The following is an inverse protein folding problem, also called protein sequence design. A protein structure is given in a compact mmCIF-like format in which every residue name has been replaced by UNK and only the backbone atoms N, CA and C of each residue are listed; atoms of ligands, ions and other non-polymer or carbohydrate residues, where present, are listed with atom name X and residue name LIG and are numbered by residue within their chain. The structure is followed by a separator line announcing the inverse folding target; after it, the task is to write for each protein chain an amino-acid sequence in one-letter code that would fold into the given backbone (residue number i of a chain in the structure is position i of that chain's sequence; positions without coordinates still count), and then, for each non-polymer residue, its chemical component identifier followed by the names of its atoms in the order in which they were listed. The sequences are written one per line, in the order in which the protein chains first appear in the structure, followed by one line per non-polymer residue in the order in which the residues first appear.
data_IF_410798096677
#
_entry.id   IF_410798096677
#
_cell.length_a   1.000
_cell.length_b   1.000
_cell.length_c   1.000
_cell.angle_alpha   90.00
_cell.angle_beta   90.00
_cell.angle_gamma   90.00
#
_symmetry.space_group_name_H-M   'P 1'
#
loop_
_entity.id
_entity.type
_entity.pdbx_description
1 polymer ?
#
# COMPACT_ATOMS: atom_id res chain seq x y z
N UNK A 1 16.68 19.33 -27.10
CA UNK A 1 15.63 18.75 -26.98
C UNK A 1 14.47 18.92 -27.40
N UNK A 2 12.86 18.92 -27.53
CA UNK A 2 11.66 18.51 -26.91
C UNK A 2 11.23 17.01 -26.69
N UNK A 3 11.41 17.26 -25.70
CA UNK A 3 10.74 15.67 -24.87
C UNK A 3 9.56 15.40 -25.97
N UNK A 4 9.33 13.93 -26.72
CA UNK A 4 7.86 14.05 -26.89
C UNK A 4 6.93 13.25 -26.20
N UNK A 5 5.53 13.04 -26.26
CA UNK A 5 4.39 13.00 -24.91
C UNK A 5 4.96 11.58 -24.83
N UNK A 6 4.59 11.41 -22.97
CA UNK A 6 5.10 10.00 -22.37
C UNK A 6 3.73 9.48 -21.48
N UNK A 7 3.54 8.53 -21.66
CA UNK A 7 2.86 7.56 -20.63
C UNK A 7 3.05 8.21 -19.02
N UNK A 8 2.40 8.44 -18.06
CA UNK A 8 2.23 7.92 -16.45
C UNK A 8 3.38 7.45 -16.09
N UNK A 9 4.04 6.16 -16.59
CA UNK A 9 4.49 5.07 -16.00
C UNK A 9 5.85 5.77 -16.51
N UNK A 10 6.52 6.12 -17.99
CA UNK A 10 7.40 6.58 -18.63
C UNK A 10 7.85 7.69 -17.87
N UNK A 11 7.20 8.69 -17.68
CA UNK A 11 7.18 10.16 -17.05
C UNK A 11 7.88 9.61 -15.79
N UNK A 12 7.00 8.96 -14.98
CA UNK A 12 7.47 8.76 -13.22
C UNK A 12 8.98 8.00 -13.43
N UNK A 13 9.34 7.08 -14.09
CA UNK A 13 10.09 6.64 -14.53
C UNK A 13 11.67 7.67 -14.81
N UNK A 14 11.20 8.45 -15.49
CA UNK A 14 12.62 9.22 -16.31
C UNK A 14 12.42 10.40 -14.91
N UNK A 15 11.65 11.10 -14.49
CA UNK A 15 11.52 11.85 -13.28
C UNK A 15 12.51 11.17 -12.32
N UNK A 16 12.10 9.91 -11.77
CA UNK A 16 12.91 9.12 -10.69
C UNK A 16 14.41 9.40 -11.13
N UNK A 17 14.46 9.29 -12.33
CA UNK A 17 16.04 8.92 -12.49
C UNK A 17 17.00 10.47 -13.39
N UNK A 18 15.87 11.58 -13.27
CA UNK A 18 16.54 13.23 -13.57
C UNK A 18 16.34 12.67 -14.81
N UNK A 19 15.97 12.27 -15.47
CA UNK A 19 15.84 12.53 -17.14
C UNK A 19 15.15 13.54 -17.52
N UNK A 20 15.02 14.19 -18.24
CA UNK A 20 14.08 15.18 -18.90
C UNK A 20 12.32 14.47 -19.02
N UNK A 21 11.90 14.98 -18.76
CA UNK A 21 9.85 14.84 -18.97
C UNK A 21 9.48 15.49 -19.79
N UNK A 22 8.32 15.15 -20.29
CA UNK A 22 7.18 16.08 -21.40
C UNK A 22 6.55 17.29 -20.58
N UNK A 23 6.17 16.67 -18.96
CA UNK A 23 5.93 17.56 -18.01
C UNK A 23 5.88 17.43 -17.02
N UNK A 24 6.21 17.91 -15.47
CA UNK A 24 6.09 17.57 -14.49
C UNK A 24 5.40 16.26 -13.66
N UNK A 25 5.92 15.36 -13.15
CA UNK A 25 5.17 13.85 -12.98
C UNK A 25 4.45 14.32 -11.65
N UNK A 26 3.41 13.65 -11.75
CA UNK A 26 2.53 14.03 -10.31
C UNK A 26 2.18 12.63 -10.11
N UNK A 27 2.97 12.23 -8.96
CA UNK A 27 2.71 11.09 -8.07
C UNK A 27 2.42 11.54 -6.57
N UNK A 28 1.89 9.94 -5.99
CA UNK A 28 1.70 9.96 -4.24
C UNK A 28 2.80 8.57 -4.27
N UNK A 29 3.45 9.00 -2.99
CA UNK A 29 3.97 7.73 -2.55
C UNK A 29 3.49 7.31 -1.55
N UNK A 30 2.47 7.91 -0.98
CA UNK A 30 2.12 7.76 0.03
C UNK A 30 0.13 8.04 0.01
N UNK A 31 -0.57 7.17 0.93
CA UNK A 31 -1.94 6.72 0.14
C UNK A 31 -2.72 8.70 0.31
N UNK A 32 -3.55 8.53 -1.42
CA UNK A 32 -3.92 9.88 -1.35
C UNK A 32 -5.79 9.47 -1.08
N UNK A 33 -6.20 8.13 -0.82
CA UNK A 33 -7.72 7.76 -0.25
C UNK A 33 -8.04 8.83 0.96
N UNK A 34 -9.26 9.11 0.61
CA UNK A 34 -10.38 10.39 1.51
C UNK A 34 -11.81 9.38 1.15
N UNK A 35 -12.15 10.50 2.06
CA UNK A 35 -14.09 9.65 2.05
C UNK A 35 -14.49 10.40 0.58
N UNK A 36 -14.39 11.55 0.30
CA UNK A 36 -15.07 11.92 -1.11
C UNK A 36 -14.80 10.21 -2.30
N UNK A 37 -13.15 9.92 -2.32
CA UNK A 37 -12.79 9.06 -3.17
C UNK A 37 -13.28 7.42 -2.75
N UNK A 38 -14.06 7.12 -1.54
CA UNK A 38 -14.85 6.41 -1.57
C UNK A 38 -16.07 6.29 -2.09
N UNK A 39 -17.19 7.52 -1.66
CA UNK A 39 -18.29 8.05 -2.40
C UNK A 39 -18.34 8.14 -3.58
N UNK A 40 -17.27 8.06 -4.59
CA UNK A 40 -17.39 8.30 -6.02
C UNK A 40 -17.51 6.89 -6.40
N UNK A 41 -15.72 6.50 -5.97
CA UNK A 41 -15.88 4.78 -6.79
C UNK A 41 -16.66 3.61 -6.10
N UNK A 42 -17.59 3.79 -4.62
CA UNK A 42 -18.00 2.67 -4.11
C UNK A 42 -17.65 2.25 -3.27
N UNK A 43 -16.31 1.41 -3.36
CA UNK A 43 -15.48 1.41 -1.69
C UNK A 43 -15.15 1.86 -1.25
N UNK A 44 -15.64 1.34 0.41
CA UNK A 44 -15.19 1.74 1.25
C UNK A 44 -14.14 0.86 2.40
N UNK A 45 -14.08 1.76 3.31
CA UNK A 45 -12.92 0.26 4.43
C UNK A 45 -14.23 0.29 5.48
N UNK A 46 -14.30 -1.56 5.98
CA UNK A 46 -12.94 -2.49 5.61
C UNK A 46 -12.49 -2.89 4.65
N UNK A 47 -13.42 -2.83 3.13
CA UNK A 47 -13.31 -3.47 2.62
C UNK A 47 -12.17 -3.47 1.83
N UNK A 48 -11.79 -1.96 1.17
CA UNK A 48 -11.22 -1.36 0.75
C UNK A 48 -9.46 -1.62 1.08
N UNK A 49 -9.40 -1.94 2.66
CA UNK A 49 -8.32 -2.83 2.76
C UNK A 49 -7.82 -4.22 3.01
N UNK A 50 -8.94 -4.83 2.53
CA UNK A 50 -9.48 -6.42 3.24
C UNK A 50 -9.73 -7.14 2.30
N UNK A 51 -10.01 -6.49 1.02
CA UNK A 51 -10.45 -7.29 -0.41
C UNK A 51 -9.91 -6.63 -1.04
N UNK A 52 -9.14 -7.76 -2.03
CA UNK A 52 -8.20 -7.17 -3.56
C UNK A 52 -9.32 -6.42 -4.46
N UNK A 53 -10.13 -6.87 -4.70
CA UNK A 53 -10.89 -5.78 -6.12
C UNK A 53 -11.15 -4.46 -5.07
N UNK A 54 -12.14 -4.65 -4.10
CA UNK A 54 -12.32 -2.86 -3.62
C UNK A 54 -11.13 -2.43 -3.55
N UNK A 55 -10.19 -2.74 -3.08
CA UNK A 55 -8.92 -1.96 -2.58
C UNK A 55 -8.06 -1.87 -4.32
N UNK A 56 -8.04 -2.18 -5.20
CA UNK A 56 -7.77 -1.77 -6.95
C UNK A 56 -8.43 -0.74 -7.45
N UNK A 57 -10.01 -0.76 -7.19
CA UNK A 57 -10.72 -0.29 -7.70
C UNK A 57 -10.87 1.35 -6.75
N UNK A 58 -10.54 1.22 -5.97
CA UNK A 58 -10.14 2.32 -4.91
C UNK A 58 -8.40 3.27 -5.20
N UNK A 59 -8.01 2.13 -5.15
CA UNK A 59 -6.41 2.92 -5.95
C UNK A 59 -6.22 3.85 -7.16
N UNK A 60 -6.94 2.78 -8.23
CA UNK A 60 -7.42 3.57 -9.48
C UNK A 60 -7.48 4.76 -9.51
N UNK A 61 -8.99 5.18 -8.61
CA UNK A 61 -9.23 6.25 -8.88
C UNK A 61 -8.15 8.01 -8.55
N UNK A 62 -7.30 7.65 -8.11
CA UNK A 62 -6.36 8.38 -7.85
C UNK A 62 -5.61 8.49 -9.28
N UNK A 63 -5.64 7.57 -10.56
CA UNK A 63 -5.37 7.88 -11.54
C UNK A 63 -6.61 8.19 -12.61
N UNK A 64 -7.81 7.76 -12.19
CA UNK A 64 -8.66 7.80 -13.36
C UNK A 64 -9.80 9.44 -12.74
N UNK A 65 -9.65 9.83 -11.74
CA UNK A 65 -10.05 11.47 -11.44
C UNK A 65 -9.30 12.03 -10.81
N UNK A 66 -8.10 11.72 -10.30
CA UNK A 66 -7.31 13.04 -10.13
C UNK A 66 -5.97 12.85 -10.91
N UNK A 67 -6.04 12.33 -11.97
CA UNK A 67 -4.95 12.41 -13.13
C UNK A 67 -3.77 12.27 -12.53
N UNK A 68 -3.19 11.11 -11.62
CA UNK A 68 -1.69 11.06 -10.68
C UNK A 68 -0.93 9.85 -12.06
N UNK A 69 0.51 10.57 -12.02
CA UNK A 69 0.56 9.25 -12.66
C UNK A 69 1.39 7.68 -11.99
N UNK A 70 0.54 7.80 -11.12
CA UNK A 70 0.67 6.88 -10.28
C UNK A 70 -0.59 6.04 -9.58
N UNK A 71 -0.65 5.14 -9.01
CA UNK A 71 -1.53 4.30 -8.30
C UNK A 71 -0.61 3.92 -7.00
N UNK A 72 -1.51 3.32 -5.94
CA UNK A 72 -1.24 2.71 -4.84
C UNK A 72 -1.98 1.83 -4.07
N UNK A 73 -1.95 0.88 -4.54
CA UNK A 73 -3.37 -0.25 -3.43
C UNK A 73 -3.11 -0.05 -1.96
N UNK A 74 -1.54 0.04 -1.55
CA UNK A 74 -1.41 -0.16 0.33
C UNK A 74 -2.08 1.25 1.05
N UNK A 75 -3.05 1.44 1.91
CA UNK A 75 -3.61 2.88 2.54
C UNK A 75 -2.75 2.79 3.51
N UNK A 76 -2.70 1.96 4.58
CA UNK A 76 -2.45 1.89 5.64
C UNK A 76 -0.74 1.20 5.96
N UNK A 77 -0.62 0.95 7.22
CA UNK A 77 0.70 0.41 7.40
C UNK A 77 1.04 -1.34 8.40
N UNK A 78 -0.68 -1.80 7.99
CA UNK A 78 -0.62 -2.96 9.01
C UNK A 78 -0.76 -4.18 7.98
N UNK A 79 -0.48 -4.19 6.65
CA UNK A 79 -0.37 -5.83 5.78
C UNK A 79 0.91 -6.57 6.81
N UNK A 80 2.07 -6.05 6.41
CA UNK A 80 3.22 -6.56 7.04
C UNK A 80 3.40 -6.76 8.69
N UNK A 81 2.74 -5.94 9.29
CA UNK A 81 3.01 -5.92 10.58
C UNK A 81 1.69 -7.41 11.18
N UNK A 82 0.77 -7.50 10.38
CA UNK A 82 -0.31 -8.69 10.56
C UNK A 82 0.61 -10.15 10.22
N UNK A 83 1.29 -10.24 9.13
CA UNK A 83 2.20 -11.30 8.79
C UNK A 83 3.46 -11.85 9.56
N UNK A 84 3.89 -10.25 10.44
CA UNK A 84 5.06 -10.49 11.45
C UNK A 84 4.18 -11.49 12.62
N UNK A 85 3.16 -10.76 12.99
CA UNK A 85 2.54 -11.63 14.49
C UNK A 85 1.75 -10.43 14.93
N UNK A 86 1.72 -9.46 14.87
CA UNK A 86 0.90 -8.18 15.24
C UNK A 86 -0.27 -8.40 15.13
N UNK A 87 -1.41 -7.90 16.47
CA UNK A 87 -2.64 -7.91 15.84
C UNK A 87 -3.35 -6.27 15.39
N UNK A 88 -4.25 -6.15 14.55
CA UNK A 88 -4.53 -5.16 14.06
C UNK A 88 -6.48 -4.99 13.77
N UNK A 89 -6.78 -4.35 14.30
CA UNK A 89 -8.70 -4.28 13.85
C UNK A 89 -8.52 -3.14 12.54
N UNK A 90 -9.44 -4.58 11.52
CA UNK A 90 -9.45 -3.50 10.59
C UNK A 90 -11.34 -3.13 10.14
N UNK A 91 -11.48 -2.99 11.12
CA UNK A 91 -13.13 -3.25 11.58
C UNK A 91 -13.48 -1.38 11.37
N UNK A 92 -12.85 -0.67 11.82
CA UNK A 92 -13.46 0.73 11.69
C UNK A 92 -13.08 1.58 10.24
N UNK A 93 -14.33 1.77 9.50
CA UNK A 93 -14.21 2.86 8.41
C UNK A 93 -13.79 3.75 8.42
N UNK A 94 -13.45 4.29 9.31
CA UNK A 94 -13.34 5.97 9.07
C UNK A 94 -11.95 6.30 10.14
N UNK A 95 -11.31 5.08 10.38
CA UNK A 95 -9.93 5.11 10.37
C UNK A 95 -8.76 4.37 9.90
N UNK A 96 -7.64 4.45 10.17
CA UNK A 96 -6.65 3.81 8.81
C UNK A 96 -6.38 2.38 9.61
N UNK A 97 -6.22 1.40 9.51
CA UNK A 97 -5.64 -0.08 10.40
C UNK A 97 -4.51 0.30 10.64
N UNK A 98 -3.82 0.10 12.33
CA UNK A 98 -2.85 0.13 12.72
C UNK A 98 -2.36 -0.58 13.94
N UNK A 99 -1.24 -1.57 14.13
CA UNK A 99 -0.88 -2.69 15.05
C UNK A 99 -1.31 -2.19 16.49
N UNK A 100 -2.07 -2.62 16.97
CA UNK A 100 -2.96 -2.63 18.26
C UNK A 100 -1.98 -3.46 19.47
N UNK A 101 -1.33 -4.94 18.86
CA UNK A 101 -0.78 -5.20 19.90
C UNK A 101 0.31 -6.07 19.20
N UNK A 102 1.79 -5.85 20.00
CA UNK A 102 2.91 -6.16 19.76
C UNK A 102 3.25 -7.36 20.18
N UNK A 103 3.74 -8.52 19.04
CA UNK A 103 3.92 -10.00 19.78
C UNK A 103 5.03 -9.57 20.69
N UNK A 104 6.00 -8.99 20.53
CA UNK A 104 7.29 -9.00 21.52
C UNK A 104 7.14 -7.99 22.82
N UNK A 105 5.90 -7.61 22.79
CA UNK A 105 5.90 -5.75 23.83
C UNK A 105 6.82 -6.42 25.40
N UNK A 106 6.75 -7.76 25.83
CA UNK A 106 6.94 -7.88 27.05
C UNK A 106 8.77 -7.78 26.87
N UNK A 107 9.77 -7.21 27.49
CA UNK A 107 11.12 -7.46 27.59
C UNK A 107 11.46 -8.42 27.63
N UNK A 108 10.80 -10.07 28.18
CA UNK A 108 11.27 -11.43 28.71
C UNK A 108 10.65 -12.30 27.14
N UNK A 109 9.76 -11.32 26.10
CA UNK A 109 9.32 -12.32 25.54
C UNK A 109 10.84 -12.69 24.44
N UNK A 110 10.01 -13.93 23.67
CA UNK A 110 11.01 -14.84 22.91
C UNK A 110 10.80 -14.15 21.62
N UNK A 111 11.58 -13.78 20.94
CA UNK A 111 11.52 -12.68 19.66
C UNK A 111 11.77 -14.12 18.47
N UNK A 112 10.82 -14.30 18.73
CA UNK A 112 10.20 -15.49 17.18
C UNK A 112 9.29 -15.04 16.24
N UNK A 113 9.67 -15.09 14.84
CA UNK A 113 9.40 -15.14 14.15
C UNK A 113 7.89 -16.01 13.49
N UNK A 114 6.66 -15.44 13.11
CA UNK A 114 5.79 -16.68 12.64
C UNK A 114 6.40 -18.14 12.26
N UNK A 115 5.72 -19.16 12.54
CA UNK A 115 5.82 -20.26 12.15
C UNK A 115 6.09 -20.34 10.22
N UNK A 116 6.81 -21.23 9.41
CA UNK A 116 7.55 -21.28 8.36
C UNK A 116 7.69 -19.70 7.34
N UNK A 117 8.37 -18.93 8.60
CA UNK A 117 8.71 -17.24 7.79
C UNK A 117 10.20 -18.66 7.54
N UNK A 118 9.90 -17.60 6.10
CA UNK A 118 9.22 -16.49 5.41
C UNK A 118 8.36 -16.58 4.46
N UNK A 119 7.74 -18.11 4.19
CA UNK A 119 6.67 -18.56 3.29
C UNK A 119 5.95 -18.13 3.99
N UNK A 120 5.46 -18.23 4.79
CA UNK A 120 4.13 -17.70 5.61
C UNK A 120 4.02 -16.38 5.76
N UNK A 121 4.81 -15.75 5.57
CA UNK A 121 4.47 -13.95 4.93
C UNK A 121 3.56 -13.38 4.24
N UNK A 122 4.16 -15.14 3.25
CA UNK A 122 3.10 -14.59 1.62
C UNK A 122 1.85 -15.27 2.39
N UNK A 123 1.81 -15.83 2.77
CA UNK A 123 0.51 -16.65 2.98
C UNK A 123 -0.84 -15.86 4.07
N UNK A 124 -0.75 -14.74 4.66
CA UNK A 124 -0.82 -13.75 5.58
C UNK A 124 -1.95 -13.50 4.23
N UNK A 125 -2.89 -13.57 4.90
CA UNK A 125 -4.58 -12.77 4.02
C UNK A 125 -4.29 -11.40 3.59
N UNK A 126 -4.12 -10.65 4.50
CA UNK A 126 -3.57 -8.82 4.03
C UNK A 126 -2.33 -8.74 3.08
N UNK A 127 -1.28 -9.42 3.45
CA UNK A 127 -1.02 -9.51 2.46
C UNK A 127 -0.56 -10.10 1.00
N UNK A 128 -1.41 -11.51 0.79
CA UNK A 128 -1.79 -11.93 -0.19
C UNK A 128 -3.24 -10.67 -0.83
N UNK A 129 -4.17 -10.17 -0.01
CA UNK A 129 -4.70 -8.77 -0.47
C UNK A 129 -3.79 -7.83 -1.42
N UNK A 130 -3.23 -7.27 -0.90
CA UNK A 130 -2.39 -6.00 -1.48
C UNK A 130 -1.51 -6.38 -2.77
N UNK A 131 -0.77 -7.58 -2.91
CA UNK A 131 -0.17 -8.62 -3.87
C UNK A 131 -1.80 -8.85 -5.42
N UNK A 132 -2.49 -9.28 -5.05
CA UNK A 132 -4.00 -9.32 -5.61
C UNK A 132 -4.13 -8.21 -6.27
N UNK A 133 -4.58 -7.48 -5.36
CA UNK A 133 -4.78 -6.06 -6.07
C UNK A 133 -3.97 -5.21 -6.89
N UNK A 134 -2.71 -5.42 -6.65
CA UNK A 134 -1.62 -5.38 -7.32
C UNK A 134 -1.70 -5.71 -8.99
N UNK A 135 -1.91 -7.35 -9.04
CA UNK A 135 -2.59 -8.25 -10.17
C UNK A 135 -3.22 -7.25 -11.20
N UNK A 136 -4.50 -6.67 -10.29
CA UNK A 136 -5.56 -6.37 -10.69
C UNK A 136 -5.58 -5.20 -11.36
N UNK A 137 -4.91 -4.04 -10.74
CA UNK A 137 -4.45 -2.80 -11.24
C UNK A 137 -3.59 -3.25 -12.76
N UNK A 138 -2.41 -4.36 -12.34
CA UNK A 138 -1.50 -4.40 -13.47
C UNK A 138 -1.97 -4.82 -14.49
N UNK A 139 -3.39 -5.45 -14.52
CA UNK A 139 -4.35 -6.31 -15.65
C UNK A 139 -4.85 -4.69 -16.13
N UNK A 140 -5.92 -4.18 -15.29
CA UNK A 140 -6.54 -2.93 -15.87
C UNK A 140 -5.59 -1.53 -16.55
N UNK A 141 -4.37 -1.58 -15.99
CA UNK A 141 -3.46 -0.47 -16.49
C UNK A 141 -2.66 -0.22 -17.53
N UNK A 142 -2.16 -1.93 -18.01
CA UNK A 142 -1.07 -2.70 -18.23
C UNK A 142 0.41 -1.99 -18.08
N UNK A 143 1.03 -1.06 -18.87
CA UNK A 143 2.20 -0.52 -18.44
C UNK A 143 2.01 1.17 -19.10
N UNK A 144 0.85 1.62 -19.09
CA UNK A 144 0.65 3.14 -18.90
C UNK A 144 0.59 3.95 -17.51
N UNK A 145 0.30 3.25 -16.92
CA UNK A 145 0.18 4.32 -15.48
C UNK A 145 0.82 3.18 -14.39
N UNK A 146 1.90 3.88 -13.50
CA UNK A 146 3.02 3.57 -12.13
C UNK A 146 1.79 2.45 -11.28
N UNK A 147 2.30 1.30 -11.23
CA UNK A 147 1.76 1.08 -10.17
C UNK A 147 2.89 1.19 -8.73
N UNK A 148 2.65 2.05 -7.86
CA UNK A 148 3.75 1.83 -6.64
C UNK A 148 3.32 0.55 -5.47
N UNK A 149 4.18 -0.33 -5.42
CA UNK A 149 4.59 -1.42 -4.41
C UNK A 149 4.87 -0.29 -3.48
N UNK A 150 4.24 -0.42 -1.78
CA UNK A 150 4.88 -0.12 -0.61
C UNK A 150 5.17 -1.17 0.02
N UNK A 151 6.48 -1.16 1.23
CA UNK A 151 6.61 -1.38 2.12
C UNK A 151 6.73 -1.01 2.97
N UNK A 152 6.55 -1.50 4.34
CA UNK A 152 6.72 -0.54 5.76
C UNK A 152 8.43 -0.69 5.81
N UNK A 153 8.90 0.72 6.05
CA UNK A 153 10.31 0.43 6.48
C UNK A 153 10.46 -0.98 8.16
N UNK A 154 12.32 -1.09 7.74
CA UNK A 154 12.28 -1.87 9.10
C UNK A 154 12.34 -1.54 10.45
N UNK A 155 12.23 -0.05 10.56
CA UNK A 155 12.37 0.41 11.96
C UNK A 155 10.55 0.64 12.43
N UNK A 156 9.79 1.20 11.59
CA UNK A 156 8.72 1.06 12.14
C UNK A 156 8.02 -0.24 12.07
N UNK A 157 8.57 -1.42 11.61
CA UNK A 157 8.20 -2.57 11.38
C UNK A 157 8.37 -2.99 12.97
N UNK A 158 9.48 -3.29 13.28
CA UNK A 158 10.22 -3.16 14.54
C UNK A 158 9.88 -2.61 15.99
N UNK A 159 9.60 -1.36 15.70
CA UNK A 159 8.71 -0.73 16.74
C UNK A 159 7.12 -1.17 16.76
N UNK A 160 6.26 -1.29 16.15
CA UNK A 160 5.28 -2.56 15.77
C UNK A 160 5.39 -3.48 16.34
N UNK A 161 6.15 -4.21 16.59
CA UNK A 161 6.29 -5.67 16.65
C UNK A 161 7.23 -5.76 18.08
N UNK A 162 8.09 -4.98 19.23
CA UNK A 162 8.28 -4.47 20.27
C UNK A 162 7.70 -3.74 21.10
N UNK A 163 6.86 -2.56 20.25
CA UNK A 163 6.35 -1.35 21.13
C UNK A 163 7.65 -0.16 21.55
N UNK A 164 7.08 0.81 21.86
CA UNK A 164 8.15 1.90 22.08
C UNK A 164 8.91 1.81 23.33
N UNK A 165 9.95 1.95 23.99
CA UNK A 165 10.26 2.08 24.89
C UNK A 165 10.12 3.54 25.70
N UNK A 166 9.42 3.37 27.22
CA UNK A 166 9.35 4.10 28.22
C UNK A 166 10.75 4.95 28.85
#
# INVERSE_FOLDING_TARGET
MAVGSMTPKERFIAALNGQPVDRPCAASITSVVNFELMDLVGPHFPEANTEPEPMAELAASAHDLMGFDSVMPIFGIAQEATAIGCVVDFSDPDNMPTPQFAPWADRDAEIRLPDGFPDSFFEDKYVKCALDAIRLLKSHFGDKVMILGKVMGPWTLSYHAYNVQE
#
